data_IF_040219855876
#
_entry.id   IF_040219855876
#
_cell.length_a   1.000
_cell.length_b   1.000
_cell.length_c   1.000
_cell.angle_alpha   90.00
_cell.angle_beta   90.00
_cell.angle_gamma   90.00
#
_symmetry.space_group_name_H-M   'P 1'
#
loop_
_entity.id
_entity.type
_entity.pdbx_description
1 polymer ?
2 polymer ?
3 polymer ?
4 polymer ?
5 non-polymer ?
6 water ?
#
loop_
_entity_poly.entity_id
_entity_poly.type
_entity_poly.pdbx_seq_one_letter_code
_entity_poly.pdbx_strand_id
3 'polydeoxyribonucleotide' '(DT)(DG)(DT)(DA)(DT)(DG)(DC)(DA)(DA)(DA)(DT)(DA)(DA)(DG)(DG)' ?
4 'polydeoxyribonucleotide' '(DA)(DC)(DC)(DT)(DT)(DA)(DT)(DT)(DT)(DG)(DC)(DA)(DT)(DA)(DC)' ?
#
# COMPACT_ATOMS: atom_id res chain seq x y z
N UNK A 5 33.66 -5.37 23.75
CA UNK A 5 32.38 -6.08 23.73
C UNK A 5 31.38 -5.44 22.77
N UNK A 6 30.68 -6.28 22.01
CA UNK A 6 29.62 -5.77 21.14
C UNK A 6 28.51 -5.14 21.96
N UNK A 7 28.04 -5.84 22.99
CA UNK A 7 26.98 -5.29 23.83
C UNK A 7 27.39 -3.93 24.40
N UNK A 8 28.61 -3.85 24.93
CA UNK A 8 29.08 -2.59 25.50
C UNK A 8 29.20 -1.51 24.42
N UNK A 9 29.58 -1.89 23.19
CA UNK A 9 29.62 -0.90 22.11
C UNK A 9 28.25 -0.35 21.81
N UNK A 10 27.23 -1.21 21.79
CA UNK A 10 25.86 -0.74 21.58
C UNK A 10 25.41 0.15 22.73
N UNK A 11 25.79 -0.19 23.96
CA UNK A 11 25.46 0.64 25.11
C UNK A 11 26.06 2.05 24.97
N UNK A 12 27.36 2.12 24.65
CA UNK A 12 28.01 3.41 24.51
C UNK A 12 27.43 4.21 23.36
N UNK A 13 27.13 3.55 22.22
CA UNK A 13 26.57 4.28 21.09
C UNK A 13 25.19 4.84 21.43
N UNK A 14 24.32 4.01 21.97
CA UNK A 14 22.99 4.50 22.32
C UNK A 14 23.10 5.73 23.21
N UNK A 15 24.03 5.70 24.17
CA UNK A 15 24.19 6.84 25.07
C UNK A 15 24.66 8.08 24.30
N UNK A 16 25.71 7.94 23.50
CA UNK A 16 26.20 9.08 22.72
C UNK A 16 25.12 9.62 21.79
N UNK A 17 24.38 8.73 21.13
CA UNK A 17 23.30 9.15 20.25
C UNK A 17 22.25 9.95 21.00
N UNK A 18 21.79 9.42 22.14
CA UNK A 18 20.78 10.11 22.94
C UNK A 18 21.28 11.48 23.38
N UNK A 19 22.52 11.55 23.91
CA UNK A 19 23.07 12.84 24.35
C UNK A 19 23.07 13.86 23.22
N UNK A 20 23.48 13.46 22.02
CA UNK A 20 23.57 14.43 20.93
C UNK A 20 22.18 14.86 20.49
N UNK A 21 21.25 13.91 20.40
CA UNK A 21 19.86 14.26 20.10
C UNK A 21 19.35 15.34 21.04
N UNK A 22 19.55 15.13 22.35
CA UNK A 22 19.03 16.06 23.34
C UNK A 22 19.80 17.38 23.29
N UNK A 23 21.11 17.32 23.04
CA UNK A 23 21.89 18.55 23.02
C UNK A 23 21.40 19.47 21.92
N UNK A 24 20.90 18.91 20.82
CA UNK A 24 20.41 19.69 19.69
C UNK A 24 18.94 20.03 19.79
N UNK A 25 18.24 19.51 20.79
CA UNK A 25 16.83 19.83 20.94
C UNK A 25 15.89 18.99 20.11
N UNK A 26 16.37 17.88 19.53
CA UNK A 26 15.54 16.97 18.77
C UNK A 26 14.69 16.11 19.70
N UNK A 27 13.42 15.91 19.33
CA UNK A 27 12.67 14.84 19.99
C UNK A 27 13.03 13.49 19.35
N UNK A 28 12.61 12.41 20.00
CA UNK A 28 12.76 11.08 19.41
C UNK A 28 11.98 10.96 18.11
N UNK A 29 10.74 11.46 18.09
CA UNK A 29 10.00 11.50 16.83
C UNK A 29 10.67 12.33 15.76
N UNK A 30 11.23 13.50 16.13
CA UNK A 30 11.95 14.31 15.17
C UNK A 30 13.05 13.52 14.48
N UNK A 31 13.83 12.80 15.26
CA UNK A 31 15.01 12.18 14.66
C UNK A 31 14.57 10.97 13.84
N UNK A 32 13.51 10.27 14.25
CA UNK A 32 12.99 9.21 13.39
C UNK A 32 12.51 9.71 12.05
N UNK A 33 11.82 10.85 12.04
CA UNK A 33 11.41 11.46 10.78
C UNK A 33 12.62 11.93 9.99
N UNK A 34 13.61 12.52 10.67
CA UNK A 34 14.80 12.99 9.98
C UNK A 34 15.46 11.85 9.22
N UNK A 35 15.45 10.64 9.79
CA UNK A 35 16.13 9.54 9.13
C UNK A 35 15.39 9.10 7.86
N UNK A 36 14.09 9.35 7.78
CA UNK A 36 13.37 9.11 6.55
C UNK A 36 13.68 10.16 5.49
N UNK A 37 13.72 11.42 5.92
CA UNK A 37 14.00 12.51 4.99
C UNK A 37 15.40 12.38 4.41
N UNK A 38 16.39 12.12 5.26
CA UNK A 38 17.78 12.14 4.83
C UNK A 38 18.23 10.82 4.20
N UNK A 39 17.79 9.69 4.75
CA UNK A 39 18.28 8.38 4.32
C UNK A 39 17.17 7.47 3.79
N UNK A 40 15.94 7.95 3.72
CA UNK A 40 14.86 7.23 3.09
C UNK A 40 14.18 6.20 3.96
N UNK A 41 14.60 6.04 5.21
CA UNK A 41 14.11 4.98 6.09
C UNK A 41 13.67 5.60 7.41
N UNK A 42 12.39 5.96 7.48
CA UNK A 42 11.86 6.56 8.70
C UNK A 42 11.58 5.48 9.75
N UNK A 43 11.75 5.86 11.01
CA UNK A 43 11.40 5.01 12.14
C UNK A 43 10.59 5.83 13.14
N UNK A 44 9.81 5.13 13.94
CA UNK A 44 8.85 5.76 14.83
C UNK A 44 9.54 6.24 16.10
N UNK A 45 8.87 7.16 16.78
CA UNK A 45 9.30 7.56 18.11
C UNK A 45 9.49 6.35 19.02
N UNK A 46 8.55 5.39 18.95
CA UNK A 46 8.63 4.18 19.74
C UNK A 46 9.94 3.45 19.52
N UNK A 47 10.34 3.30 18.27
CA UNK A 47 11.56 2.58 17.99
C UNK A 47 12.77 3.35 18.50
N UNK A 48 12.79 4.66 18.30
CA UNK A 48 13.91 5.45 18.81
C UNK A 48 14.00 5.30 20.32
N UNK A 49 12.85 5.30 21.01
CA UNK A 49 12.84 5.12 22.45
C UNK A 49 13.46 3.78 22.84
N UNK A 50 12.99 2.70 22.21
CA UNK A 50 13.52 1.39 22.53
C UNK A 50 15.01 1.34 22.26
N UNK A 51 15.46 1.91 21.15
CA UNK A 51 16.88 1.83 20.82
C UNK A 51 17.70 2.51 21.91
N UNK A 52 17.28 3.71 22.34
CA UNK A 52 18.04 4.46 23.35
C UNK A 52 18.03 3.77 24.72
N UNK A 53 16.98 3.02 25.02
CA UNK A 53 16.89 2.27 26.27
C UNK A 53 17.49 0.86 26.15
N UNK A 54 17.97 0.47 24.98
CA UNK A 54 18.50 -0.88 24.77
C UNK A 54 17.41 -1.93 24.97
N UNK A 55 16.16 -1.56 24.74
CA UNK A 55 15.03 -2.49 24.81
C UNK A 55 14.70 -3.09 23.46
N UNK A 56 15.72 -3.38 22.66
CA UNK A 56 15.61 -4.13 21.43
C UNK A 56 16.59 -5.30 21.49
N UNK A 57 16.35 -6.30 20.64
CA UNK A 57 17.23 -7.45 20.63
C UNK A 57 18.62 -7.05 20.12
N UNK A 58 19.58 -7.94 20.33
CA UNK A 58 20.94 -7.66 19.87
C UNK A 58 20.98 -7.50 18.36
N UNK A 59 20.42 -8.46 17.62
CA UNK A 59 20.40 -8.35 16.17
C UNK A 59 19.70 -7.05 15.74
N UNK A 60 18.62 -6.69 16.43
CA UNK A 60 17.86 -5.53 16.01
C UNK A 60 18.66 -4.25 16.25
N UNK A 61 19.40 -4.19 17.36
CA UNK A 61 20.21 -3.00 17.58
C UNK A 61 21.35 -2.93 16.58
N UNK A 62 21.98 -4.08 16.29
CA UNK A 62 23.04 -4.10 15.30
C UNK A 62 22.53 -3.67 13.93
N UNK A 63 21.26 -3.94 13.64
CA UNK A 63 20.73 -3.57 12.33
C UNK A 63 20.50 -2.07 12.23
N UNK A 64 19.97 -1.46 13.30
CA UNK A 64 19.61 -0.04 13.25
C UNK A 64 20.81 0.86 13.49
N UNK A 65 21.82 0.38 14.22
CA UNK A 65 22.94 1.25 14.61
C UNK A 65 23.58 1.95 13.42
N UNK A 66 23.92 1.28 12.32
CA UNK A 66 24.55 1.99 11.21
C UNK A 66 23.65 3.05 10.60
N UNK A 67 22.33 2.86 10.65
CA UNK A 67 21.41 3.89 10.17
C UNK A 67 21.43 5.10 11.11
N UNK A 68 21.27 4.86 12.41
CA UNK A 68 21.34 5.96 13.38
C UNK A 68 22.71 6.62 13.36
N UNK A 69 23.75 5.85 13.07
CA UNK A 69 25.10 6.42 13.06
C UNK A 69 25.27 7.43 11.93
N UNK A 70 24.56 7.25 10.81
CA UNK A 70 24.61 8.24 9.74
C UNK A 70 24.14 9.60 10.24
N UNK A 71 23.06 9.63 11.01
CA UNK A 71 22.57 10.91 11.52
C UNK A 71 23.53 11.47 12.56
N UNK A 72 24.02 10.63 13.47
CA UNK A 72 24.94 11.10 14.49
C UNK A 72 26.20 11.70 13.85
N UNK A 73 26.73 11.04 12.81
CA UNK A 73 27.91 11.60 12.15
C UNK A 73 27.62 12.96 11.54
N UNK A 74 26.42 13.14 10.97
CA UNK A 74 26.04 14.46 10.48
C UNK A 74 25.88 15.44 11.65
N UNK A 75 25.21 15.02 12.72
CA UNK A 75 25.06 15.87 13.89
C UNK A 75 26.40 16.22 14.54
N UNK A 76 27.45 15.45 14.27
CA UNK A 76 28.76 15.71 14.83
C UNK A 76 29.76 16.22 13.80
N UNK A 77 29.33 16.47 12.57
CA UNK A 77 30.21 17.05 11.57
C UNK A 77 30.41 18.53 11.84
N UNK A 100 9.87 1.22 3.86
CA UNK A 100 9.61 0.06 3.03
C UNK A 100 8.43 -0.76 3.56
N UNK A 101 8.19 -0.73 4.87
CA UNK A 101 7.06 -1.49 5.41
C UNK A 101 5.76 -0.74 5.16
N UNK A 102 4.68 -1.51 5.04
CA UNK A 102 3.36 -0.92 4.92
C UNK A 102 2.97 -0.24 6.23
N UNK A 103 2.19 0.82 6.12
CA UNK A 103 1.68 1.49 7.32
C UNK A 103 0.83 0.53 8.15
N UNK A 104 0.89 0.72 9.46
CA UNK A 104 0.14 -0.12 10.38
C UNK A 104 -1.35 0.17 10.27
N UNK A 105 -2.15 -0.82 9.90
CA UNK A 105 -3.58 -0.60 9.70
C UNK A 105 -4.29 -0.41 11.04
N UNK A 106 -5.09 0.65 11.15
CA UNK A 106 -5.98 0.83 12.30
C UNK A 106 -7.30 0.12 12.03
N UNK A 107 -7.72 -0.73 12.95
CA UNK A 107 -8.95 -1.49 12.84
C UNK A 107 -9.97 -0.91 13.81
N UNK A 108 -11.10 -0.46 13.28
CA UNK A 108 -12.14 0.15 14.11
C UNK A 108 -12.60 -0.83 15.19
N UNK A 109 -12.98 -0.28 16.34
CA UNK A 109 -13.40 -1.12 17.45
C UNK A 109 -14.51 -2.08 17.05
N UNK A 110 -15.53 -1.57 16.34
CA UNK A 110 -16.65 -2.43 15.98
C UNK A 110 -16.22 -3.50 14.97
N UNK A 111 -15.25 -3.19 14.11
CA UNK A 111 -14.73 -4.20 13.19
C UNK A 111 -13.91 -5.24 13.96
N UNK A 112 -13.07 -4.80 14.90
CA UNK A 112 -12.30 -5.75 15.69
C UNK A 112 -13.21 -6.71 16.43
N UNK A 113 -14.35 -6.22 16.93
CA UNK A 113 -15.25 -7.10 17.67
C UNK A 113 -15.92 -8.10 16.73
N UNK A 114 -16.22 -7.69 15.49
CA UNK A 114 -16.75 -8.62 14.51
C UNK A 114 -15.74 -9.72 14.20
N UNK A 115 -14.47 -9.35 14.00
CA UNK A 115 -13.45 -10.36 13.76
C UNK A 115 -13.28 -11.27 14.98
N UNK A 116 -13.31 -10.70 16.18
CA UNK A 116 -13.12 -11.51 17.38
C UNK A 116 -14.26 -12.51 17.56
N UNK A 117 -15.51 -12.09 17.31
CA UNK A 117 -16.61 -13.02 17.49
C UNK A 117 -16.54 -14.15 16.46
N UNK A 118 -16.11 -13.84 15.24
CA UNK A 118 -15.88 -14.89 14.25
C UNK A 118 -14.80 -15.85 14.70
N UNK A 119 -13.70 -15.30 15.26
CA UNK A 119 -12.59 -16.13 15.70
C UNK A 119 -13.03 -17.16 16.73
N UNK A 120 -13.97 -16.77 17.60
CA UNK A 120 -14.36 -17.65 18.70
C UNK A 120 -15.02 -18.93 18.21
N UNK A 121 -15.69 -18.90 17.06
CA UNK A 121 -16.32 -20.11 16.53
C UNK A 121 -15.65 -20.61 15.26
N UNK A 122 -14.73 -19.85 14.68
CA UNK A 122 -13.99 -20.27 13.49
C UNK A 122 -12.62 -19.62 13.56
N UNK A 123 -11.73 -20.17 14.38
CA UNK A 123 -10.39 -19.56 14.53
C UNK A 123 -9.53 -19.67 13.28
N UNK A 124 -9.91 -20.52 12.32
CA UNK A 124 -9.08 -20.75 11.14
C UNK A 124 -9.98 -20.80 9.91
N UNK A 125 -10.49 -19.64 9.52
CA UNK A 125 -11.31 -19.59 8.30
C UNK A 125 -10.49 -19.95 7.08
N UNK A 126 -11.18 -20.52 6.11
CA UNK A 126 -10.56 -20.82 4.83
C UNK A 126 -10.17 -19.54 4.10
N UNK A 127 -9.36 -19.70 3.06
CA UNK A 127 -9.01 -18.55 2.23
C UNK A 127 -10.24 -17.90 1.63
N UNK A 128 -11.19 -18.72 1.12
CA UNK A 128 -12.43 -18.16 0.61
C UNK A 128 -13.12 -17.32 1.68
N UNK A 129 -13.23 -17.85 2.89
CA UNK A 129 -13.94 -17.12 3.93
C UNK A 129 -13.21 -15.83 4.28
N UNK A 130 -11.87 -15.90 4.32
CA UNK A 130 -11.08 -14.70 4.58
C UNK A 130 -11.41 -13.64 3.53
N UNK A 131 -11.47 -14.03 2.26
CA UNK A 131 -11.78 -13.07 1.21
C UNK A 131 -13.19 -12.51 1.38
N UNK A 132 -14.13 -13.35 1.80
CA UNK A 132 -15.50 -12.89 1.97
C UNK A 132 -15.61 -11.93 3.15
N UNK A 133 -14.91 -12.23 4.25
CA UNK A 133 -14.89 -11.33 5.40
C UNK A 133 -14.34 -9.98 4.98
N UNK A 134 -13.22 -9.98 4.27
CA UNK A 134 -12.63 -8.72 3.83
C UNK A 134 -13.59 -7.93 2.97
N UNK A 135 -14.26 -8.59 2.02
CA UNK A 135 -15.21 -7.91 1.15
C UNK A 135 -16.33 -7.29 1.97
N UNK A 136 -16.87 -8.04 2.92
CA UNK A 136 -18.00 -7.55 3.71
C UNK A 136 -17.59 -6.40 4.62
N UNK A 137 -16.39 -6.47 5.18
CA UNK A 137 -15.89 -5.46 6.08
C UNK A 137 -15.09 -4.37 5.38
N UNK A 138 -15.04 -4.37 4.04
CA UNK A 138 -14.36 -3.34 3.26
C UNK A 138 -12.90 -3.20 3.69
N UNK A 139 -12.25 -4.32 3.97
CA UNK A 139 -10.85 -4.38 4.33
C UNK A 139 -10.06 -5.08 3.23
N UNK A 140 -8.74 -4.95 3.29
CA UNK A 140 -7.87 -5.70 2.39
C UNK A 140 -7.75 -7.15 2.84
N UNK A 141 -7.81 -8.07 1.87
CA UNK A 141 -7.75 -9.49 2.19
C UNK A 141 -6.50 -9.82 3.01
N UNK A 142 -5.35 -9.22 2.66
CA UNK A 142 -4.13 -9.54 3.39
C UNK A 142 -4.22 -9.12 4.85
N UNK A 143 -4.91 -8.03 5.14
CA UNK A 143 -5.05 -7.60 6.52
C UNK A 143 -5.89 -8.60 7.29
N UNK A 144 -6.99 -9.06 6.71
CA UNK A 144 -7.82 -10.03 7.41
C UNK A 144 -7.05 -11.34 7.60
N UNK A 145 -6.34 -11.79 6.55
CA UNK A 145 -5.54 -13.01 6.67
C UNK A 145 -4.58 -12.90 7.85
N UNK A 146 -3.84 -11.81 7.90
CA UNK A 146 -2.84 -11.63 8.94
C UNK A 146 -3.49 -11.46 10.31
N UNK A 147 -4.65 -10.78 10.36
CA UNK A 147 -5.38 -10.70 11.63
C UNK A 147 -5.63 -12.07 12.22
N UNK A 148 -6.08 -13.03 11.41
CA UNK A 148 -6.37 -14.34 11.95
C UNK A 148 -5.09 -15.09 12.31
N UNK A 149 -4.03 -14.91 11.52
CA UNK A 149 -2.76 -15.54 11.88
C UNK A 149 -2.29 -15.06 13.24
N UNK A 150 -2.29 -13.74 13.43
CA UNK A 150 -1.83 -13.16 14.68
C UNK A 150 -2.73 -13.58 15.83
N UNK A 151 -4.03 -13.66 15.59
CA UNK A 151 -4.95 -13.99 16.66
C UNK A 151 -4.78 -15.42 17.11
N UNK A 152 -4.48 -16.33 16.18
CA UNK A 152 -4.16 -17.69 16.57
C UNK A 152 -2.90 -17.72 17.43
N UNK A 153 -1.89 -16.94 17.05
CA UNK A 153 -0.66 -16.90 17.84
C UNK A 153 -0.93 -16.32 19.23
N UNK A 154 -1.77 -15.29 19.30
CA UNK A 154 -2.13 -14.75 20.61
C UNK A 154 -2.80 -15.80 21.48
N UNK A 155 -3.73 -16.57 20.90
CA UNK A 155 -4.42 -17.56 21.70
C UNK A 155 -3.42 -18.58 22.27
N UNK A 156 -2.37 -18.89 21.51
CA UNK A 156 -1.31 -19.73 22.06
C UNK A 156 -0.53 -19.00 23.16
N UNK A 157 -0.18 -17.72 22.93
CA UNK A 157 0.62 -17.00 23.92
C UNK A 157 -0.10 -16.93 25.26
N UNK A 158 -1.38 -16.54 25.25
CA UNK A 158 -2.11 -16.36 26.51
C UNK A 158 -2.57 -17.68 27.09
N UNK A 159 -2.29 -18.80 26.43
CA UNK A 159 -2.65 -20.13 26.92
C UNK A 159 -4.15 -20.25 27.14
N UNK B 6 -4.27 -10.14 33.78
CA UNK B 6 -2.95 -10.13 34.39
C UNK B 6 -1.88 -10.62 33.42
N UNK B 7 -2.30 -11.43 32.45
CA UNK B 7 -1.36 -12.02 31.49
C UNK B 7 -1.03 -11.00 30.41
N UNK B 8 0.24 -10.96 30.03
CA UNK B 8 0.69 -10.06 28.97
C UNK B 8 0.07 -10.49 27.65
N UNK B 9 -0.65 -9.57 27.00
CA UNK B 9 -1.44 -9.93 25.81
C UNK B 9 -0.60 -9.99 24.53
N UNK B 10 0.33 -9.06 24.34
CA UNK B 10 1.01 -8.89 23.07
C UNK B 10 2.37 -9.58 23.01
N UNK B 11 3.10 -9.27 21.96
CA UNK B 11 4.42 -9.84 21.72
C UNK B 11 5.45 -8.99 22.45
N UNK B 12 6.43 -9.65 23.07
CA UNK B 12 7.55 -8.96 23.70
C UNK B 12 8.85 -9.32 23.00
N UNK B 13 9.78 -8.37 22.99
CA UNK B 13 11.14 -8.69 22.57
C UNK B 13 11.74 -9.71 23.52
N UNK B 14 12.39 -10.71 22.96
CA UNK B 14 13.18 -11.65 23.75
C UNK B 14 14.62 -11.19 23.79
N UNK B 15 15.23 -11.24 24.97
CA UNK B 15 16.65 -10.97 25.12
C UNK B 15 17.01 -9.59 24.57
N UNK B 16 16.52 -8.58 25.28
CA UNK B 16 16.94 -7.21 24.98
C UNK B 16 18.42 -7.01 25.33
N UNK B 17 19.02 -6.04 24.66
CA UNK B 17 20.42 -5.75 24.96
C UNK B 17 20.57 -5.38 26.43
N UNK B 18 19.59 -4.68 26.99
CA UNK B 18 19.63 -4.33 28.40
C UNK B 18 19.72 -5.59 29.27
N UNK B 19 18.88 -6.59 29.00
CA UNK B 19 18.92 -7.81 29.79
C UNK B 19 20.21 -8.58 29.57
N UNK B 20 20.67 -8.66 28.31
CA UNK B 20 21.90 -9.39 28.03
C UNK B 20 23.09 -8.75 28.73
N UNK B 21 23.13 -7.41 28.78
CA UNK B 21 24.21 -6.74 29.50
C UNK B 21 24.18 -7.05 30.98
N UNK B 22 22.99 -7.06 31.58
CA UNK B 22 22.88 -7.40 33.00
C UNK B 22 23.28 -8.85 33.23
N UNK B 23 22.91 -9.74 32.30
CA UNK B 23 23.25 -11.15 32.46
C UNK B 23 24.76 -11.36 32.33
N UNK B 24 25.40 -10.63 31.42
CA UNK B 24 26.85 -10.75 31.28
C UNK B 24 27.57 -10.20 32.52
N UNK B 25 27.13 -9.04 33.02
CA UNK B 25 27.80 -8.44 34.15
C UNK B 25 27.55 -9.18 35.46
N UNK B 26 26.58 -10.10 35.49
CA UNK B 26 26.33 -10.89 36.68
C UNK B 26 27.13 -12.19 36.67
N UNK B 27 27.49 -12.70 35.50
CA UNK B 27 28.25 -13.94 35.38
C UNK B 27 27.76 -14.80 34.24
N UNK E 5 -29.92 -7.18 -8.09
CA UNK E 5 -30.77 -6.39 -8.97
C UNK E 5 -29.96 -5.34 -9.70
N UNK E 6 -29.26 -4.49 -8.93
CA UNK E 6 -28.43 -3.47 -9.55
C UNK E 6 -27.33 -4.10 -10.39
N UNK E 7 -26.70 -5.17 -9.88
CA UNK E 7 -25.76 -5.92 -10.69
C UNK E 7 -26.41 -6.41 -11.97
N UNK E 8 -27.64 -6.93 -11.85
CA UNK E 8 -28.35 -7.40 -13.03
C UNK E 8 -28.63 -6.26 -13.99
N UNK E 9 -28.96 -5.08 -13.46
CA UNK E 9 -29.24 -3.93 -14.32
C UNK E 9 -28.00 -3.51 -15.09
N UNK E 10 -26.84 -3.52 -14.44
CA UNK E 10 -25.60 -3.21 -15.15
C UNK E 10 -25.36 -4.24 -16.26
N UNK E 11 -25.51 -5.53 -15.94
CA UNK E 11 -25.34 -6.57 -16.95
C UNK E 11 -26.24 -6.31 -18.16
N UNK E 12 -27.53 -6.03 -17.92
CA UNK E 12 -28.46 -5.80 -19.01
C UNK E 12 -28.07 -4.57 -19.83
N UNK E 13 -27.68 -3.48 -19.16
CA UNK E 13 -27.29 -2.29 -19.90
C UNK E 13 -26.02 -2.53 -20.71
N UNK E 14 -25.04 -3.23 -20.13
CA UNK E 14 -23.81 -3.49 -20.88
C UNK E 14 -24.12 -4.27 -22.15
N UNK E 15 -25.10 -5.17 -22.10
CA UNK E 15 -25.45 -5.97 -23.26
C UNK E 15 -26.20 -5.14 -24.30
N UNK E 16 -27.09 -4.25 -23.87
CA UNK E 16 -27.81 -3.40 -24.81
C UNK E 16 -26.87 -2.41 -25.47
N UNK E 17 -25.91 -1.86 -24.71
CA UNK E 17 -24.96 -0.92 -25.27
C UNK E 17 -24.10 -1.59 -26.34
N UNK E 18 -23.50 -2.72 -26.00
CA UNK E 18 -22.67 -3.45 -26.96
C UNK E 18 -23.45 -3.82 -28.22
N UNK E 19 -24.71 -4.21 -28.07
CA UNK E 19 -25.43 -4.69 -29.24
C UNK E 19 -25.78 -3.53 -30.18
N UNK E 20 -26.05 -2.35 -29.64
CA UNK E 20 -26.30 -1.21 -30.51
C UNK E 20 -25.00 -0.77 -31.17
N UNK E 21 -23.90 -0.77 -30.42
CA UNK E 21 -22.60 -0.43 -30.99
C UNK E 21 -22.29 -1.30 -32.19
N UNK E 22 -22.35 -2.62 -32.03
CA UNK E 22 -22.06 -3.54 -33.11
C UNK E 22 -23.05 -3.37 -34.26
N UNK E 23 -24.32 -3.08 -33.94
CA UNK E 23 -25.34 -2.94 -34.98
C UNK E 23 -25.03 -1.77 -35.91
N UNK E 24 -24.39 -0.73 -35.37
CA UNK E 24 -24.06 0.45 -36.15
C UNK E 24 -22.66 0.42 -36.73
N UNK E 25 -21.93 -0.68 -36.57
CA UNK E 25 -20.61 -0.80 -37.14
C UNK E 25 -19.53 -0.08 -36.37
N UNK E 26 -19.80 0.31 -35.14
CA UNK E 26 -18.84 1.05 -34.32
C UNK E 26 -17.93 0.08 -33.59
N UNK E 27 -16.64 0.42 -33.56
CA UNK E 27 -15.72 -0.31 -32.70
C UNK E 27 -15.75 0.25 -31.28
N UNK E 28 -15.13 -0.49 -30.36
CA UNK E 28 -14.98 0.00 -28.99
C UNK E 28 -14.21 1.31 -28.96
N UNK E 29 -13.10 1.36 -29.67
CA UNK E 29 -12.33 2.61 -29.74
C UNK E 29 -13.10 3.74 -30.38
N UNK E 30 -13.89 3.45 -31.42
CA UNK E 30 -14.74 4.45 -32.05
C UNK E 30 -15.70 5.08 -31.05
N UNK E 31 -16.40 4.24 -30.29
CA UNK E 31 -17.41 4.78 -29.38
C UNK E 31 -16.75 5.53 -28.24
N UNK E 32 -15.58 5.09 -27.80
CA UNK E 32 -14.86 5.84 -26.78
C UNK E 32 -14.47 7.23 -27.25
N UNK E 33 -13.96 7.32 -28.48
CA UNK E 33 -13.70 8.62 -29.09
C UNK E 33 -14.98 9.44 -29.25
N UNK E 34 -16.08 8.78 -29.62
CA UNK E 34 -17.33 9.51 -29.84
C UNK E 34 -17.79 10.20 -28.56
N UNK E 35 -17.63 9.55 -27.43
CA UNK E 35 -18.11 10.17 -26.21
C UNK E 35 -17.23 11.36 -25.82
N UNK E 36 -15.96 11.33 -26.21
CA UNK E 36 -15.16 12.53 -26.12
C UNK E 36 -15.66 13.63 -27.04
N UNK E 37 -15.93 13.28 -28.30
CA UNK E 37 -16.30 14.28 -29.29
C UNK E 37 -17.66 14.89 -28.97
N UNK E 38 -18.60 14.10 -28.47
CA UNK E 38 -19.96 14.57 -28.26
C UNK E 38 -20.16 15.25 -26.91
N UNK E 39 -19.53 14.71 -25.87
CA UNK E 39 -19.84 15.11 -24.51
C UNK E 39 -18.63 15.60 -23.73
N UNK E 40 -17.43 15.51 -24.29
CA UNK E 40 -16.24 15.82 -23.54
C UNK E 40 -15.86 14.77 -22.52
N UNK E 41 -16.32 13.54 -22.70
CA UNK E 41 -16.02 12.41 -21.80
C UNK E 41 -15.29 11.36 -22.60
N UNK E 42 -14.01 11.59 -22.90
CA UNK E 42 -13.25 10.65 -23.71
C UNK E 42 -12.93 9.41 -22.89
N UNK E 43 -13.15 8.24 -23.47
CA UNK E 43 -12.73 6.99 -22.87
C UNK E 43 -12.04 6.12 -23.92
N UNK E 44 -11.14 5.27 -23.44
CA UNK E 44 -10.30 4.44 -24.30
C UNK E 44 -11.02 3.19 -24.71
N UNK E 45 -10.55 2.61 -25.82
CA UNK E 45 -10.95 1.25 -26.19
C UNK E 45 -10.88 0.31 -25.00
N UNK E 46 -9.80 0.40 -24.21
CA UNK E 46 -9.61 -0.47 -23.07
C UNK E 46 -10.78 -0.36 -22.10
N UNK E 47 -11.18 0.86 -21.77
CA UNK E 47 -12.28 1.06 -20.84
C UNK E 47 -13.60 0.53 -21.41
N UNK E 48 -13.86 0.76 -22.69
CA UNK E 48 -15.08 0.22 -23.30
C UNK E 48 -15.08 -1.29 -23.24
N UNK E 49 -13.94 -1.92 -23.56
CA UNK E 49 -13.84 -3.37 -23.44
C UNK E 49 -14.20 -3.82 -22.04
N UNK E 50 -13.61 -3.17 -21.03
CA UNK E 50 -13.84 -3.61 -19.66
C UNK E 50 -15.29 -3.38 -19.25
N UNK E 51 -15.89 -2.27 -19.68
CA UNK E 51 -17.28 -2.03 -19.32
C UNK E 51 -18.18 -3.09 -19.93
N UNK E 52 -18.00 -3.37 -21.22
CA UNK E 52 -18.86 -4.36 -21.87
C UNK E 52 -18.66 -5.76 -21.30
N UNK E 53 -17.50 -6.03 -20.73
CA UNK E 53 -17.20 -7.32 -20.12
C UNK E 53 -17.48 -7.35 -18.63
N UNK E 54 -17.93 -6.23 -18.05
CA UNK E 54 -18.17 -6.11 -16.62
C UNK E 54 -16.89 -6.28 -15.80
N UNK E 55 -15.71 -6.10 -16.42
CA UNK E 55 -14.41 -6.15 -15.71
C UNK E 55 -14.05 -4.82 -15.05
N UNK E 56 -15.02 -4.17 -14.43
CA UNK E 56 -14.80 -2.99 -13.62
C UNK E 56 -15.53 -3.17 -12.29
N UNK E 57 -15.17 -2.35 -11.31
CA UNK E 57 -15.82 -2.45 -10.01
C UNK E 57 -17.28 -2.03 -10.11
N UNK E 58 -18.03 -2.31 -9.04
CA UNK E 58 -19.43 -1.93 -9.01
C UNK E 58 -19.58 -0.41 -9.06
N UNK E 59 -18.85 0.31 -8.21
CA UNK E 59 -18.94 1.77 -8.22
C UNK E 59 -18.53 2.35 -9.57
N UNK E 60 -17.49 1.79 -10.18
CA UNK E 60 -17.00 2.31 -11.45
C UNK E 60 -18.03 2.12 -12.56
N UNK E 61 -18.67 0.94 -12.62
CA UNK E 61 -19.69 0.73 -13.63
C UNK E 61 -20.91 1.62 -13.40
N UNK E 62 -21.27 1.86 -12.15
CA UNK E 62 -22.37 2.77 -11.87
C UNK E 62 -22.05 4.18 -12.32
N UNK E 63 -20.78 4.56 -12.23
CA UNK E 63 -20.37 5.91 -12.62
C UNK E 63 -20.38 6.06 -14.14
N UNK E 64 -19.93 5.03 -14.86
CA UNK E 64 -19.81 5.12 -16.31
C UNK E 64 -21.14 4.92 -17.02
N UNK E 65 -22.05 4.13 -16.45
CA UNK E 65 -23.31 3.84 -17.12
C UNK E 65 -24.05 5.08 -17.57
N UNK E 66 -24.27 6.09 -16.72
CA UNK E 66 -25.03 7.25 -17.20
C UNK E 66 -24.37 7.95 -18.37
N UNK E 67 -23.03 7.86 -18.47
CA UNK E 67 -22.33 8.51 -19.56
C UNK E 67 -22.54 7.74 -20.87
N UNK E 68 -22.31 6.42 -20.83
CA UNK E 68 -22.57 5.59 -22.00
C UNK E 68 -24.05 5.62 -22.38
N UNK E 69 -24.93 5.80 -21.40
CA UNK E 69 -26.37 5.83 -21.68
C UNK E 69 -26.74 7.05 -22.51
N UNK E 70 -26.00 8.14 -22.36
CA UNK E 70 -26.25 9.33 -23.18
C UNK E 70 -26.02 9.01 -24.65
N UNK E 71 -24.93 8.33 -24.95
CA UNK E 71 -24.69 7.92 -26.33
C UNK E 71 -25.78 6.95 -26.80
N UNK E 72 -26.10 5.96 -25.97
CA UNK E 72 -27.09 4.96 -26.38
C UNK E 72 -28.42 5.64 -26.69
N UNK E 73 -28.81 6.62 -25.87
CA UNK E 73 -30.08 7.30 -26.11
C UNK E 73 -30.03 8.09 -27.41
N UNK E 74 -28.90 8.75 -27.71
CA UNK E 74 -28.79 9.42 -29.00
C UNK E 74 -28.78 8.41 -30.14
N UNK E 75 -28.18 7.24 -29.92
CA UNK E 75 -28.17 6.20 -30.96
C UNK E 75 -29.56 5.66 -31.23
N UNK E 76 -30.47 5.75 -30.26
CA UNK E 76 -31.82 5.20 -30.40
C UNK E 76 -32.87 6.25 -30.76
N UNK E 77 -32.46 7.49 -31.02
CA UNK E 77 -33.42 8.53 -31.38
C UNK E 77 -33.57 8.63 -32.90
N UNK E 100 -10.84 15.11 -18.67
CA UNK E 100 -10.71 15.55 -17.29
C UNK E 100 -9.40 15.06 -16.68
N UNK E 101 -8.92 13.92 -17.16
CA UNK E 101 -7.63 13.41 -16.72
C UNK E 101 -6.57 13.80 -17.74
N UNK E 102 -5.34 13.93 -17.25
CA UNK E 102 -4.18 14.09 -18.12
C UNK E 102 -3.97 12.82 -18.95
N UNK E 103 -3.57 13.01 -20.21
CA UNK E 103 -3.18 11.88 -21.05
C UNK E 103 -2.10 11.07 -20.33
N UNK E 104 -2.22 9.75 -20.43
CA UNK E 104 -1.22 8.90 -19.81
C UNK E 104 0.13 9.12 -20.49
N UNK E 105 1.15 9.45 -19.70
CA UNK E 105 2.48 9.68 -20.24
C UNK E 105 3.11 8.33 -20.58
N UNK E 106 3.63 8.23 -21.80
CA UNK E 106 4.40 7.07 -22.22
C UNK E 106 5.84 7.25 -21.76
N UNK E 107 6.32 6.34 -20.93
CA UNK E 107 7.67 6.43 -20.38
C UNK E 107 8.52 5.38 -21.09
N UNK E 108 9.46 5.84 -21.90
CA UNK E 108 10.27 4.93 -22.71
C UNK E 108 11.07 3.99 -21.82
N UNK E 109 11.46 2.87 -22.42
CA UNK E 109 12.23 1.85 -21.72
C UNK E 109 13.51 2.43 -21.12
N UNK E 110 14.25 3.22 -21.91
CA UNK E 110 15.52 3.75 -21.42
C UNK E 110 15.30 4.66 -20.22
N UNK E 111 14.21 5.41 -20.21
CA UNK E 111 13.92 6.29 -19.08
C UNK E 111 13.48 5.47 -17.87
N UNK E 112 12.68 4.43 -18.08
CA UNK E 112 12.25 3.60 -16.96
C UNK E 112 13.46 2.96 -16.27
N UNK E 113 14.43 2.48 -17.05
CA UNK E 113 15.62 1.87 -16.45
C UNK E 113 16.39 2.88 -15.63
N UNK E 114 16.49 4.12 -16.12
CA UNK E 114 17.18 5.19 -15.40
C UNK E 114 16.47 5.53 -14.08
N UNK E 115 15.15 5.66 -14.12
CA UNK E 115 14.40 5.92 -12.90
C UNK E 115 14.53 4.77 -11.92
N UNK E 116 14.52 3.53 -12.42
CA UNK E 116 14.64 2.39 -11.52
C UNK E 116 15.98 2.43 -10.78
N UNK E 117 17.05 2.83 -11.46
CA UNK E 117 18.35 2.93 -10.81
C UNK E 117 18.33 4.01 -9.73
N UNK E 118 17.64 5.12 -9.99
CA UNK E 118 17.51 6.16 -8.98
C UNK E 118 16.69 5.67 -7.80
N UNK E 119 15.67 4.86 -8.07
CA UNK E 119 14.85 4.31 -7.00
C UNK E 119 15.66 3.38 -6.10
N UNK E 120 16.55 2.58 -6.70
CA UNK E 120 17.42 1.75 -5.88
C UNK E 120 18.36 2.61 -5.03
N UNK E 121 18.77 3.78 -5.54
CA UNK E 121 19.64 4.65 -4.75
C UNK E 121 18.87 5.28 -3.59
N UNK E 122 17.64 5.70 -3.82
CA UNK E 122 16.83 6.39 -2.84
C UNK E 122 15.37 6.20 -3.21
N UNK E 123 14.62 5.39 -2.47
CA UNK E 123 13.22 5.16 -2.82
C UNK E 123 12.34 6.38 -2.63
N UNK E 124 12.79 7.38 -1.86
CA UNK E 124 11.98 8.55 -1.52
C UNK E 124 12.81 9.83 -1.65
N UNK E 125 13.11 10.23 -2.89
CA UNK E 125 13.80 11.52 -3.09
C UNK E 125 12.98 12.68 -2.55
N UNK E 126 13.69 13.71 -2.11
CA UNK E 126 13.02 14.95 -1.72
C UNK E 126 12.39 15.61 -2.93
N UNK E 127 11.48 16.56 -2.67
CA UNK E 127 10.91 17.34 -3.75
C UNK E 127 11.99 18.01 -4.59
N UNK E 128 13.00 18.59 -3.94
CA UNK E 128 14.12 19.17 -4.69
C UNK E 128 14.83 18.10 -5.54
N UNK E 129 15.01 16.89 -4.99
CA UNK E 129 15.66 15.83 -5.76
C UNK E 129 14.81 15.42 -6.94
N UNK E 130 13.50 15.33 -6.74
CA UNK E 130 12.57 15.03 -7.83
C UNK E 130 12.71 16.07 -8.94
N UNK E 131 12.80 17.34 -8.56
CA UNK E 131 12.93 18.39 -9.56
C UNK E 131 14.21 18.22 -10.38
N UNK E 132 15.31 17.86 -9.72
CA UNK E 132 16.56 17.67 -10.44
C UNK E 132 16.50 16.46 -11.36
N UNK E 133 15.85 15.38 -10.92
CA UNK E 133 15.71 14.21 -11.78
C UNK E 133 14.89 14.57 -13.02
N UNK E 134 13.77 15.26 -12.83
CA UNK E 134 12.96 15.66 -13.98
C UNK E 134 13.77 16.54 -14.92
N UNK E 135 14.60 17.41 -14.36
CA UNK E 135 15.45 18.29 -15.17
C UNK E 135 16.48 17.51 -15.95
N UNK E 136 17.10 16.51 -15.32
CA UNK E 136 18.14 15.74 -15.98
C UNK E 136 17.56 14.83 -17.06
N UNK E 137 16.37 14.29 -16.84
CA UNK E 137 15.73 13.41 -17.81
C UNK E 137 14.79 14.13 -18.76
N UNK E 138 14.72 15.46 -18.68
CA UNK E 138 13.83 16.26 -19.53
C UNK E 138 12.38 15.75 -19.43
N UNK E 139 11.92 15.53 -18.22
CA UNK E 139 10.55 15.11 -17.94
C UNK E 139 9.86 16.18 -17.09
N UNK E 140 8.53 16.10 -17.07
CA UNK E 140 7.76 16.99 -16.20
C UNK E 140 7.92 16.54 -14.75
N UNK E 141 8.07 17.52 -13.86
CA UNK E 141 8.28 17.21 -12.45
C UNK E 141 7.17 16.33 -11.89
N UNK E 142 5.92 16.64 -12.21
CA UNK E 142 4.80 15.87 -11.67
C UNK E 142 4.82 14.41 -12.13
N UNK E 143 5.31 14.14 -13.35
CA UNK E 143 5.40 12.77 -13.82
C UNK E 143 6.45 12.01 -13.03
N UNK E 144 7.56 12.67 -12.70
CA UNK E 144 8.58 12.01 -11.90
C UNK E 144 8.08 11.80 -10.48
N UNK E 145 7.43 12.80 -9.89
CA UNK E 145 6.91 12.66 -8.53
C UNK E 145 5.98 11.45 -8.44
N UNK E 146 5.05 11.35 -9.38
CA UNK E 146 4.07 10.25 -9.39
C UNK E 146 4.76 8.92 -9.67
N UNK E 147 5.74 8.90 -10.59
CA UNK E 147 6.49 7.67 -10.84
C UNK E 147 7.05 7.09 -9.55
N UNK E 148 7.62 7.91 -8.67
CA UNK E 148 8.19 7.41 -7.43
C UNK E 148 7.10 6.97 -6.46
N UNK E 149 5.99 7.70 -6.40
CA UNK E 149 4.87 7.27 -5.57
C UNK E 149 4.40 5.90 -6.01
N UNK E 150 4.16 5.73 -7.30
CA UNK E 150 3.66 4.45 -7.77
C UNK E 150 4.69 3.36 -7.56
N UNK E 151 5.98 3.69 -7.73
CA UNK E 151 7.02 2.66 -7.59
C UNK E 151 7.12 2.19 -6.13
N UNK E 152 7.01 3.13 -5.19
CA UNK E 152 6.96 2.74 -3.79
C UNK E 152 5.78 1.85 -3.50
N UNK E 153 4.62 2.16 -4.09
CA UNK E 153 3.45 1.33 -3.85
C UNK E 153 3.67 -0.07 -4.42
N UNK E 154 4.29 -0.14 -5.59
CA UNK E 154 4.58 -1.45 -6.20
C UNK E 154 5.48 -2.28 -5.29
N UNK E 155 6.51 -1.66 -4.72
CA UNK E 155 7.42 -2.38 -3.83
C UNK E 155 6.66 -3.03 -2.67
N UNK E 156 5.68 -2.32 -2.12
CA UNK E 156 4.87 -2.88 -1.04
C UNK E 156 3.90 -3.94 -1.56
N UNK E 157 3.46 -3.81 -2.82
CA UNK E 157 2.49 -4.74 -3.39
C UNK E 157 3.11 -6.12 -3.58
N UNK E 158 4.22 -6.19 -4.32
CA UNK E 158 4.82 -7.46 -4.68
C UNK E 158 5.90 -7.90 -3.70
N UNK E 159 6.19 -7.09 -2.69
CA UNK E 159 7.18 -7.44 -1.65
C UNK E 159 8.56 -7.56 -2.26
N UNK F 6 3.32 -17.11 -11.47
CA UNK F 6 3.72 -15.79 -11.93
C UNK F 6 3.19 -14.71 -10.99
N UNK F 7 3.93 -13.61 -10.91
CA UNK F 7 3.61 -12.52 -10.00
C UNK F 7 2.96 -11.41 -10.80
N UNK F 8 1.73 -11.04 -10.43
CA UNK F 8 1.05 -9.92 -11.06
C UNK F 8 1.70 -8.61 -10.64
N UNK F 9 2.21 -7.85 -11.61
CA UNK F 9 3.03 -6.68 -11.29
C UNK F 9 2.19 -5.45 -10.97
N UNK F 10 1.07 -5.26 -11.65
CA UNK F 10 0.33 -4.01 -11.61
C UNK F 10 -0.81 -4.04 -10.61
N UNK F 11 -1.59 -2.95 -10.64
CA UNK F 11 -2.77 -2.81 -9.81
C UNK F 11 -3.90 -3.59 -10.46
N UNK F 12 -4.67 -4.32 -9.66
CA UNK F 12 -5.81 -5.08 -10.13
C UNK F 12 -7.10 -4.45 -9.61
N UNK F 13 -8.13 -4.41 -10.45
CA UNK F 13 -9.45 -4.07 -9.97
C UNK F 13 -9.90 -5.13 -8.97
N UNK F 14 -10.52 -4.68 -7.88
CA UNK F 14 -11.08 -5.59 -6.89
C UNK F 14 -12.58 -5.70 -7.08
N UNK F 15 -13.11 -6.91 -6.86
CA UNK F 15 -14.54 -7.14 -6.90
C UNK F 15 -15.15 -6.55 -8.17
N UNK F 16 -14.72 -7.06 -9.32
CA UNK F 16 -15.36 -6.69 -10.57
C UNK F 16 -16.82 -7.12 -10.55
N UNK F 17 -17.64 -6.42 -11.35
CA UNK F 17 -19.05 -6.79 -11.44
C UNK F 17 -19.19 -8.18 -12.02
N UNK F 18 -18.30 -8.56 -12.93
CA UNK F 18 -18.28 -9.94 -13.40
C UNK F 18 -18.16 -10.91 -12.24
N UNK F 19 -17.21 -10.64 -11.35
CA UNK F 19 -17.00 -11.54 -10.21
C UNK F 19 -18.12 -11.45 -9.18
N UNK F 20 -18.71 -10.27 -9.00
CA UNK F 20 -19.78 -10.15 -8.03
C UNK F 20 -21.03 -10.89 -8.48
N UNK F 21 -21.36 -10.79 -9.77
CA UNK F 21 -22.47 -11.58 -10.30
C UNK F 21 -22.22 -13.06 -10.08
N UNK F 22 -20.98 -13.51 -10.24
CA UNK F 22 -20.67 -14.92 -10.03
C UNK F 22 -21.08 -15.35 -8.62
N UNK F 23 -20.65 -14.61 -7.61
CA UNK F 23 -21.03 -14.95 -6.24
C UNK F 23 -22.53 -14.84 -6.02
N UNK F 24 -23.20 -13.92 -6.72
CA UNK F 24 -24.65 -13.75 -6.52
C UNK F 24 -25.41 -14.95 -7.08
N UNK F 25 -24.95 -15.51 -8.20
CA UNK F 25 -25.61 -16.62 -8.85
C UNK F 25 -24.98 -17.97 -8.51
N UNK F 26 -24.13 -18.01 -7.47
CA UNK F 26 -23.52 -19.27 -7.08
C UNK F 26 -24.57 -20.30 -6.66
N UNK F 27 -25.71 -19.84 -6.14
CA UNK F 27 -26.77 -20.74 -5.72
C UNK F 27 -28.13 -20.09 -5.74
#
# INVERSE_FOLDING_TARGET
>A
GDEPSDLEELEKFAKTFKQRRIKLGFTQGDVGLAMGKLYGNDFSQTTISRFEALNLSFKNMCKLKPLLEKWLNDAESSPSDPSVSTPSSYPSLSEVFGRKRKKRTSIETNIRLTLEKRFQDNPKPSSEEISMIAEQLSMEKEVVRVWFCNRRQKEKRINC
>B
GDYSKRVYQGVRVKHTVKDLLAEKRSGQTSNSRLNGSVSSS
>E
GDEPSDLEELEKFAKTFKQRRIKLGFTQGDVGLAMGKLYGNDFSQTTISRFEALNLSFKNMCKLKPLLEKWLNDAESSPSDPSVSTPSSYPSLSEVFGRKRKKRTSIETNIRLTLEKRFQDNPKPSSEEISMIAEQLSMEKEVVRVWFCNRRQKEKRINC
>F
GDYSKRVYQGVRVKHTVKDLLAEKRSGQTSNSRLNGSVSSS
#
